data_IF_395384302177
#
_entry.id   IF_395384302177
#
_cell.length_a   1.000
_cell.length_b   1.000
_cell.length_c   1.000
_cell.angle_alpha   90.00
_cell.angle_beta   90.00
_cell.angle_gamma   90.00
#
_symmetry.space_group_name_H-M   'P 1'
#
loop_
_entity.id
_entity.type
_entity.pdbx_description
1 polymer ?
#
# COMPACT_ATOMS: atom_id res chain seq x y z
N UNK A 1 12.31 -4.81 -15.93
CA UNK A 1 12.15 -3.53 -15.00
C UNK A 1 11.43 -3.96 -13.83
N UNK A 2 12.31 -3.20 -13.08
CA UNK A 2 12.44 -3.45 -11.04
C UNK A 2 10.85 -2.79 -11.12
N UNK A 3 10.56 -1.53 -11.75
CA UNK A 3 9.32 -1.11 -11.59
C UNK A 3 8.09 -2.23 -11.24
N UNK A 4 7.43 -2.98 -11.98
CA UNK A 4 6.78 -3.36 -12.06
C UNK A 4 6.17 -4.53 -11.07
N UNK A 5 7.82 -4.45 -10.56
CA UNK A 5 7.51 -5.68 -9.04
C UNK A 5 6.82 -4.73 -8.19
N UNK A 6 7.80 -3.40 -7.96
CA UNK A 6 7.24 -2.83 -6.75
C UNK A 6 5.62 -1.70 -7.07
N UNK A 7 5.33 -1.57 -7.67
CA UNK A 7 3.64 -1.74 -8.70
C UNK A 7 2.77 -2.56 -7.73
N UNK A 8 3.23 -4.12 -8.04
CA UNK A 8 2.92 -5.26 -8.13
C UNK A 8 2.70 -5.44 -6.67
N UNK A 9 3.77 -5.02 -5.80
CA UNK A 9 4.03 -5.59 -4.30
C UNK A 9 3.02 -4.12 -3.78
N UNK A 10 2.32 -3.12 -4.08
CA UNK A 10 1.87 -1.86 -3.65
C UNK A 10 0.58 -2.34 -3.88
N UNK A 11 -0.11 -3.14 -5.09
CA UNK A 11 -1.65 -3.01 -5.04
C UNK A 11 -1.65 -4.30 -4.31
N UNK A 12 -0.72 -5.64 -3.94
CA UNK A 12 -1.12 -6.45 -3.52
C UNK A 12 -1.25 -6.05 -1.59
N UNK A 13 -0.33 -5.40 -1.29
CA UNK A 13 -0.68 -4.29 -0.16
C UNK A 13 -1.80 -3.90 0.43
N UNK A 14 -2.32 -2.92 -0.89
CA UNK A 14 -3.48 -1.98 -0.63
C UNK A 14 -5.03 -3.11 -0.93
N UNK A 15 -4.58 -4.39 -1.57
CA UNK A 15 -5.49 -5.05 -1.41
C UNK A 15 -5.86 -5.97 -0.03
N UNK A 16 -4.63 -6.66 0.47
CA UNK A 16 -4.57 -7.27 1.72
C UNK A 16 -5.14 -6.38 2.67
N UNK A 17 -4.71 -4.96 2.85
CA UNK A 17 -5.31 -3.65 3.74
C UNK A 17 -6.31 -4.05 3.75
N UNK A 18 -7.46 -3.80 2.56
CA UNK A 18 -8.89 -3.83 2.52
C UNK A 18 -9.33 -5.01 2.97
N UNK A 19 -9.00 -6.02 2.60
CA UNK A 19 -9.60 -7.58 3.27
C UNK A 19 -9.25 -8.09 4.24
N UNK A 20 -8.48 -7.83 4.78
CA UNK A 20 -8.17 -7.56 6.59
C UNK A 20 -8.84 -6.48 7.28
N UNK A 21 -9.06 -5.62 7.43
CA UNK A 21 -10.22 -4.48 7.32
C UNK A 21 -11.59 -4.68 7.42
N UNK A 22 -12.03 -5.30 6.52
CA UNK A 22 -13.38 -5.77 5.80
C UNK A 22 -13.74 -6.63 6.96
N UNK A 23 -12.89 -7.51 7.29
CA UNK A 23 -12.76 -8.55 7.84
C UNK A 23 -12.67 -8.26 9.32
N UNK A 24 -12.34 -7.11 9.86
CA UNK A 24 -12.20 -7.04 10.81
C UNK A 24 -13.01 -5.87 11.66
N UNK A 25 -13.67 -4.96 10.86
CA UNK A 25 -15.04 -3.77 11.39
C UNK A 25 -16.37 -4.65 11.18
N UNK A 26 -16.29 -5.74 10.69
CA UNK A 26 -17.78 -6.35 10.63
C UNK A 26 -18.98 -5.99 10.06
N UNK A 27 -18.95 -4.67 10.02
CA UNK A 27 -19.92 -3.83 9.57
C UNK A 27 -19.93 -2.67 8.25
N UNK A 28 -20.17 -2.98 7.21
CA UNK A 28 -19.90 -2.66 5.71
C UNK A 28 -20.82 -1.32 5.82
N UNK A 29 -20.53 -0.34 6.86
CA UNK A 29 -21.09 1.50 6.35
C UNK A 29 -20.24 1.88 5.26
N UNK A 30 -21.05 2.56 4.63
CA UNK A 30 -20.65 2.99 3.62
C UNK A 30 -19.22 4.55 4.15
N UNK A 31 -19.73 4.87 5.00
CA UNK A 31 -18.60 6.07 5.46
C UNK A 31 -17.73 5.38 5.98
N UNK A 32 -17.35 4.01 6.90
CA UNK A 32 -16.49 3.29 7.32
C UNK A 32 -15.42 2.80 5.93
N UNK A 33 -16.11 2.38 4.86
CA UNK A 33 -15.36 2.22 3.87
C UNK A 33 -14.63 3.06 3.14
N UNK A 34 -15.30 4.75 3.02
CA UNK A 34 -14.72 5.43 2.05
C UNK A 34 -13.27 6.07 3.29
N UNK A 35 -13.60 5.89 4.76
CA UNK A 35 -12.50 6.42 5.61
C UNK A 35 -11.21 5.18 5.39
N UNK A 36 -11.62 4.03 5.03
CA UNK A 36 -10.43 3.11 5.35
C UNK A 36 -10.37 3.04 3.78
N UNK A 37 -10.63 3.51 3.05
CA UNK A 37 -10.39 3.43 1.20
C UNK A 37 -9.35 4.44 1.60
N UNK A 38 -9.22 6.23 2.09
CA UNK A 38 -8.58 6.88 1.83
C UNK A 38 -7.24 6.86 2.33
N UNK A 39 -7.41 6.00 3.59
CA UNK A 39 -6.40 5.55 4.68
C UNK A 39 -5.54 4.56 4.10
N UNK A 40 -5.90 3.50 3.21
CA UNK A 40 -4.90 2.66 2.46
C UNK A 40 -4.94 3.20 1.32
N UNK A 41 -5.18 4.67 0.85
CA UNK A 41 -4.47 5.48 -0.60
C UNK A 41 -3.65 5.97 0.32
N UNK A 42 -3.51 6.66 1.30
CA UNK A 42 -2.44 7.48 1.83
C UNK A 42 -1.41 6.78 2.39
N UNK A 43 -1.80 5.45 2.90
CA UNK A 43 -0.78 4.21 3.49
C UNK A 43 -0.01 3.91 1.88
N UNK A 44 -0.66 3.60 0.46
CA UNK A 44 0.10 3.19 -0.21
C UNK A 44 0.93 4.15 -0.96
N UNK A 45 0.85 5.92 -1.01
CA UNK A 45 1.37 6.38 -1.52
C UNK A 45 2.59 6.72 -0.70
N UNK A 46 2.33 6.52 0.59
CA UNK A 46 3.43 6.66 1.41
C UNK A 46 4.59 5.69 1.47
N UNK A 47 4.04 4.13 0.94
CA UNK A 47 4.87 3.06 1.16
C UNK A 47 5.63 3.25 -0.32
N UNK A 48 5.11 4.07 -1.08
CA UNK A 48 5.61 4.29 -2.69
C UNK A 48 6.52 5.26 -2.24
N UNK A 49 6.43 6.16 -1.45
CA UNK A 49 7.54 7.28 -2.01
C UNK A 49 8.29 6.94 -0.75
N UNK A 50 8.42 5.86 0.38
CA UNK A 50 9.61 5.23 1.34
C UNK A 50 10.26 4.54 0.32
N UNK A 51 9.65 3.67 -0.58
CA UNK A 51 10.54 2.71 -1.37
C UNK A 51 11.26 2.99 -2.55
N UNK A 52 10.80 4.51 -3.57
CA UNK A 52 11.26 5.07 -4.10
C UNK A 52 12.99 5.78 -3.24
N UNK A 53 12.71 6.70 -1.95
CA UNK A 53 13.87 6.67 -0.86
C UNK A 53 14.54 5.88 -0.82
N UNK A 54 14.53 4.73 -0.19
CA UNK A 54 15.35 3.12 -0.27
C UNK A 54 15.79 2.70 -1.28
N UNK A 55 15.05 3.02 -2.62
CA UNK A 55 15.71 2.54 -3.94
C UNK A 55 17.07 3.02 -3.72
N UNK A 56 16.60 4.77 -3.82
CA UNK A 56 17.80 5.93 -3.80
C UNK A 56 18.95 5.98 -2.77
N UNK A 57 18.71 5.89 -1.93
CA UNK A 57 19.87 5.69 -0.80
C UNK A 57 19.87 5.05 0.00
N UNK A 58 19.30 3.45 -0.16
CA UNK A 58 19.76 1.92 0.21
C UNK A 58 20.41 1.16 -0.91
N UNK A 59 20.09 2.21 -1.98
CA UNK A 59 20.56 0.46 -3.46
C UNK A 59 21.49 1.22 -3.74
N UNK A 60 22.51 1.52 -3.41
CA UNK A 60 23.73 1.62 -3.85
C UNK A 60 24.62 0.34 -3.34
N UNK A 61 23.76 -0.94 -2.87
CA UNK A 61 24.06 -2.16 -2.22
C UNK A 61 23.84 -3.33 -2.96
N UNK A 62 22.97 -3.21 -4.38
CA UNK A 62 22.56 -4.53 -5.07
C UNK A 62 22.55 -4.15 -6.46
N UNK A 63 23.48 -4.58 -7.11
CA UNK A 63 23.42 -4.98 -8.94
C UNK A 63 22.20 -4.67 -9.45
#
# INVERSE_FOLDING_TARGET
MKIKRYIIQALVAVALYVLISMILEGEYSNEILMREITEGLVFGVLYAIFLWVRDRFIGRKKE
#
